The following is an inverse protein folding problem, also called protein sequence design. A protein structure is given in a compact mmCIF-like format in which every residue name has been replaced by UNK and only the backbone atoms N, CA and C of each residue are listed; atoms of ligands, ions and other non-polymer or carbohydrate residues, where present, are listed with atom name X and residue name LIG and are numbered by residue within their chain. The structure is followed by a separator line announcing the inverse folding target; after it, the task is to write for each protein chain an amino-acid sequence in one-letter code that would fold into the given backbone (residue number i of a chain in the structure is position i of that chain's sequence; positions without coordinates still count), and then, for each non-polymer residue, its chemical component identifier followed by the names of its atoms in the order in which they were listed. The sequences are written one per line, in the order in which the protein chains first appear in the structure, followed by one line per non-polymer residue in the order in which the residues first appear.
data_IF_452374683561
#
_entry.id   IF_452374683561
#
_cell.length_a   1.000
_cell.length_b   1.000
_cell.length_c   1.000
_cell.angle_alpha   90.00
_cell.angle_beta   90.00
_cell.angle_gamma   90.00
#
_symmetry.space_group_name_H-M   'P 1'
#
loop_
_entity.id
_entity.type
_entity.pdbx_description
1 polymer ?
#
# COMPACT_ATOMS: atom_id res chain seq x y z
N UNK A 1 40.84 -12.38 16.80
CA UNK A 1 40.61 -12.30 18.03
C UNK A 1 39.97 -10.79 18.49
N UNK A 2 39.09 -11.30 18.82
CA UNK A 2 37.97 -10.68 19.43
C UNK A 2 38.29 -9.18 19.85
N UNK A 3 37.55 -8.08 19.48
CA UNK A 3 37.31 -6.61 20.19
C UNK A 3 36.57 -5.49 19.54
N UNK A 4 34.87 -6.19 19.67
CA UNK A 4 33.73 -5.57 19.58
C UNK A 4 33.82 -4.49 20.86
N UNK A 5 33.98 -3.30 20.80
CA UNK A 5 33.44 -2.39 21.17
C UNK A 5 32.20 -1.91 21.61
N UNK A 6 31.18 -2.30 22.39
CA UNK A 6 29.81 -1.55 21.91
C UNK A 6 30.06 -0.99 23.20
N UNK A 7 30.17 0.29 22.88
CA UNK A 7 29.29 2.16 23.16
C UNK A 7 27.86 1.41 23.37
N UNK A 8 27.51 1.07 24.50
CA UNK A 8 26.30 1.38 24.98
C UNK A 8 26.19 2.19 26.24
N UNK A 9 26.26 3.89 25.01
CA UNK A 9 26.44 5.09 25.83
C UNK A 9 24.61 5.36 26.19
N UNK A 10 23.83 4.84 26.78
CA UNK A 10 22.81 5.53 27.85
C UNK A 10 22.42 7.06 26.99
N UNK A 11 21.68 6.35 26.01
CA UNK A 11 21.10 8.12 25.71
C UNK A 11 19.66 8.19 26.71
N UNK A 12 20.18 8.40 27.90
CA UNK A 12 18.98 9.19 28.96
C UNK A 12 19.10 10.79 28.81
N UNK A 13 18.60 11.15 28.05
CA UNK A 13 18.53 12.84 27.56
C UNK A 13 17.69 12.72 26.68
N UNK A 14 16.21 12.65 26.96
CA UNK A 14 14.76 12.62 26.22
C UNK A 14 13.81 12.98 26.68
N UNK A 15 13.33 13.36 28.16
CA UNK A 15 12.43 13.30 28.93
C UNK A 15 12.66 14.94 29.42
N UNK A 16 13.23 15.96 28.59
CA UNK A 16 12.94 17.19 28.95
C UNK A 16 11.81 17.88 27.49
N UNK A 17 10.84 17.63 27.84
CA UNK A 17 9.60 18.18 26.44
C UNK A 17 10.02 19.95 26.14
N UNK A 18 10.88 19.83 25.05
CA UNK A 18 11.64 21.10 24.63
C UNK A 18 10.90 22.28 24.24
N UNK A 19 9.74 21.69 23.94
CA UNK A 19 8.36 22.98 23.41
C UNK A 19 7.96 23.35 24.41
N UNK A 20 7.77 23.31 25.87
CA UNK A 20 7.28 24.11 26.97
C UNK A 20 8.22 24.82 27.82
N UNK A 21 9.51 25.43 27.20
CA UNK A 21 10.39 26.31 26.77
C UNK A 21 9.91 27.71 26.68
N UNK A 22 9.56 28.52 27.11
CA UNK A 22 9.01 29.66 26.51
C UNK A 22 10.30 30.50 26.03
N UNK A 23 10.30 30.69 24.54
CA UNK A 23 11.78 31.51 24.12
C UNK A 23 11.48 32.82 24.82
N UNK A 24 11.42 33.13 25.59
CA UNK A 24 11.81 34.60 26.29
C UNK A 24 12.72 35.05 25.78
N UNK A 25 13.12 35.98 24.55
CA UNK A 25 14.00 37.29 24.35
C UNK A 25 13.93 38.23 25.59
N UNK A 26 13.64 38.04 26.69
CA UNK A 26 14.18 38.53 27.41
C UNK A 26 15.44 38.39 28.32
N UNK A 27 15.80 39.39 28.23
CA UNK A 27 17.67 39.73 28.48
C UNK A 27 17.63 38.83 29.93
N UNK A 28 17.59 37.81 30.59
CA UNK A 28 17.57 37.46 31.87
C UNK A 28 19.56 37.78 32.42
N UNK A 29 19.25 38.34 33.14
CA UNK A 29 20.55 39.32 33.43
C UNK A 29 20.41 37.96 34.69
N UNK A 30 21.92 36.98 33.91
CA UNK A 30 22.53 35.83 34.32
C UNK A 30 23.17 36.38 36.09
N UNK A 31 22.87 35.74 37.28
CA UNK A 31 23.49 35.92 38.10
C UNK A 31 24.66 35.61 38.11
N UNK A 32 25.83 35.95 39.24
CA UNK A 32 27.38 35.34 39.12
C UNK A 32 27.51 33.65 39.24
N UNK A 33 28.36 33.47 38.20
CA UNK A 33 28.01 31.66 38.26
C UNK A 33 28.96 31.98 39.63
N UNK A 34 28.77 30.22 40.54
CA UNK A 34 29.63 29.87 41.17
C UNK A 34 31.29 29.76 40.80
N UNK A 35 32.07 30.00 41.48
CA UNK A 35 33.21 30.48 41.63
C UNK A 35 33.46 31.38 40.84
N UNK A 36 33.12 32.92 40.44
CA UNK A 36 33.39 34.03 39.97
C UNK A 36 33.56 35.17 41.54
N UNK A 37 34.68 35.83 41.00
CA UNK A 37 34.83 36.47 42.59
C UNK A 37 33.89 37.51 43.07
N UNK A 38 34.00 37.64 44.49
CA UNK A 38 33.38 38.47 45.17
C UNK A 38 34.06 40.23 44.75
N UNK A 39 33.08 41.36 44.43
CA UNK A 39 33.63 42.46 43.73
C UNK A 39 34.78 42.99 44.91
N UNK A 40 35.22 43.45 45.12
CA UNK A 40 36.51 44.22 45.82
C UNK A 40 35.57 44.69 46.87
N UNK A 41 34.88 46.14 46.89
CA UNK A 41 33.51 46.32 47.21
C UNK A 41 32.75 45.63 48.09
N UNK A 42 32.83 44.32 48.09
CA UNK A 42 31.91 43.33 48.88
C UNK A 42 32.47 42.40 49.28
N UNK A 43 33.87 41.87 49.50
CA UNK A 43 34.35 41.09 49.97
C UNK A 43 34.55 41.59 51.85
N UNK A 44 34.65 42.54 52.73
CA UNK A 44 34.66 43.09 53.64
C UNK A 44 33.08 43.84 54.38
N UNK A 45 32.02 43.46 53.31
CA UNK A 45 30.99 44.15 53.46
C UNK A 45 29.94 43.28 54.40
N UNK A 46 30.20 43.37 55.69
CA UNK A 46 29.35 43.19 56.50
C UNK A 46 27.72 43.82 56.83
N UNK A 47 26.49 43.35 55.97
CA UNK A 47 25.13 43.75 56.03
C UNK A 47 24.73 43.95 57.66
N UNK A 48 24.91 45.40 58.25
CA UNK A 48 24.27 45.86 59.02
C UNK A 48 22.76 45.53 59.61
N UNK A 49 22.13 45.07 60.55
CA UNK A 49 20.61 44.58 60.70
C UNK A 49 20.01 45.59 61.21
N UNK A 50 18.80 46.05 60.71
CA UNK A 50 18.05 46.95 61.16
C UNK A 50 17.90 46.69 62.80
N UNK A 51 17.80 47.59 63.69
CA UNK A 51 17.26 47.59 65.10
C UNK A 51 16.15 47.74 65.00
N UNK A 52 15.25 46.67 65.42
CA UNK A 52 13.67 47.02 65.64
C UNK A 52 13.39 47.28 66.96
N UNK A 53 12.57 47.71 67.91
CA UNK A 53 11.99 47.50 69.25
C UNK A 53 10.97 46.41 69.37
N UNK A 54 11.69 45.50 70.55
CA UNK A 54 11.69 44.92 71.12
C UNK A 54 10.27 44.60 70.90
N UNK A 55 9.26 45.15 71.17
CA UNK A 55 7.94 45.33 71.34
C UNK A 55 7.08 44.49 69.35
N UNK A 56 7.68 45.57 68.59
CA UNK A 56 7.34 45.02 66.61
C UNK A 56 7.91 43.97 66.85
N UNK A 57 9.13 43.30 67.02
CA UNK A 57 9.76 41.99 66.85
C UNK A 57 8.45 40.32 67.54
N UNK A 58 8.35 40.93 68.80
CA UNK A 58 7.00 40.10 69.39
C UNK A 58 6.19 40.30 68.62
N UNK A 59 5.39 41.40 68.50
CA UNK A 59 4.24 40.95 67.48
C UNK A 59 4.48 40.36 66.12
N UNK A 60 5.21 41.01 65.09
CA UNK A 60 5.38 39.90 64.27
C UNK A 60 5.69 38.77 64.20
N UNK A 61 6.15 38.44 65.10
CA UNK A 61 6.55 36.82 65.38
C UNK A 61 5.51 36.10 65.76
N UNK A 62 4.37 36.92 66.40
CA UNK A 62 2.71 36.60 67.31
C UNK A 62 2.74 36.20 65.84
N UNK A 63 2.03 37.02 64.78
CA UNK A 63 1.15 37.18 63.80
C UNK A 63 2.18 36.02 62.97
N UNK A 64 3.01 35.97 62.63
CA UNK A 64 3.92 35.24 61.77
C UNK A 64 3.39 33.76 62.21
N UNK A 65 3.31 33.51 63.31
CA UNK A 65 3.35 31.89 63.96
C UNK A 65 1.99 31.41 63.89
N UNK A 66 0.80 32.64 63.63
CA UNK A 66 -0.50 32.32 63.52
C UNK A 66 -1.11 32.13 62.56
N UNK A 67 -0.35 32.75 61.60
CA UNK A 67 -0.11 32.71 60.18
C UNK A 67 -0.14 31.77 59.58
N UNK A 68 1.17 30.97 59.48
CA UNK A 68 1.81 30.03 59.28
C UNK A 68 0.82 28.82 60.29
N UNK A 69 0.28 28.39 60.82
CA UNK A 69 -0.45 28.04 61.74
C UNK A 69 -1.57 27.52 60.89
N UNK A 70 -2.34 28.52 60.65
CA UNK A 70 -3.59 28.47 59.21
C UNK A 70 -3.46 28.15 58.36
N UNK A 71 -2.11 28.67 57.67
CA UNK A 71 -1.57 27.79 55.93
C UNK A 71 -1.61 26.40 56.27
N UNK A 72 -0.77 26.18 57.66
CA UNK A 72 -0.86 24.88 57.55
C UNK A 72 -1.82 24.15 57.75
N UNK A 73 -2.89 24.31 58.53
CA UNK A 73 -4.22 23.26 58.35
C UNK A 73 -4.62 23.25 57.00
N UNK A 74 -4.80 24.58 56.04
CA UNK A 74 -5.56 24.62 54.86
C UNK A 74 -4.74 23.75 54.35
N UNK A 75 -2.97 24.00 54.01
CA UNK A 75 -2.06 22.37 53.28
C UNK A 75 -2.93 21.54 53.65
N UNK A 76 -2.86 20.96 55.06
CA UNK A 76 -3.06 19.50 55.25
C UNK A 76 -4.86 19.17 54.75
N UNK A 77 -5.94 20.06 54.84
CA UNK A 77 -7.18 19.90 54.26
C UNK A 77 -7.10 20.00 52.67
N UNK A 78 -6.33 20.11 51.67
CA UNK A 78 -6.50 19.89 50.39
C UNK A 78 -5.83 18.84 50.14
N UNK A 79 -4.63 18.62 50.96
CA UNK A 79 -4.07 17.22 50.91
C UNK A 79 -5.03 16.18 50.79
N UNK A 80 -6.15 16.17 52.27
CA UNK A 80 -6.78 15.37 52.24
C UNK A 80 -8.11 14.96 51.41
N UNK A 81 -8.39 16.55 50.70
CA UNK A 81 -9.49 16.06 49.72
C UNK A 81 -8.74 15.57 48.21
N UNK A 82 -7.61 15.86 48.09
CA UNK A 82 -7.29 15.46 47.18
C UNK A 82 -6.80 14.04 47.23
N UNK A 83 -6.38 13.39 48.39
CA UNK A 83 -6.50 12.13 48.98
C UNK A 83 -7.86 11.44 48.39
N UNK A 84 -8.61 12.03 48.81
CA UNK A 84 -10.08 11.57 49.01
C UNK A 84 -10.79 11.77 47.36
N UNK A 85 -10.22 12.42 46.77
CA UNK A 85 -10.29 12.42 45.13
C UNK A 85 -9.29 11.32 44.29
N UNK A 86 -8.72 11.27 44.52
CA UNK A 86 -7.81 10.28 43.99
C UNK A 86 -8.32 8.43 44.70
N UNK A 87 -8.79 8.42 45.47
CA UNK A 87 -9.37 7.52 46.70
C UNK A 87 -10.96 7.26 45.66
N UNK A 88 -11.55 8.34 44.85
CA UNK A 88 -12.56 8.02 44.28
C UNK A 88 -12.63 6.87 42.97
N UNK A 89 -12.00 5.40 43.55
CA UNK A 89 -11.82 4.46 42.54
C UNK A 89 -13.20 3.84 42.57
N UNK A 90 -14.10 3.85 43.77
CA UNK A 90 -15.75 3.21 43.59
C UNK A 90 -16.18 3.80 42.78
N UNK A 91 -16.93 4.81 42.11
CA UNK A 91 -17.42 5.46 40.76
C UNK A 91 -16.67 4.74 39.44
N UNK A 92 -15.01 4.91 39.54
CA UNK A 92 -14.56 4.67 38.74
C UNK A 92 -14.47 3.06 38.21
N UNK A 93 -14.86 2.70 39.29
CA UNK A 93 -14.71 1.02 39.10
C UNK A 93 -15.57 0.59 38.65
N UNK A 94 -16.86 0.99 39.05
CA UNK A 94 -17.96 0.77 38.60
C UNK A 94 -18.29 0.94 37.17
N UNK A 95 -17.64 2.35 36.38
CA UNK A 95 -17.33 2.31 35.58
C UNK A 95 -16.70 1.96 34.23
N UNK A 96 -15.56 1.12 34.89
CA UNK A 96 -14.70 0.03 34.11
C UNK A 96 -15.49 -1.14 34.53
N UNK A 97 -16.11 -1.61 35.19
CA UNK A 97 -16.87 -3.06 35.20
C UNK A 97 -17.88 -2.72 34.37
N UNK A 98 -18.89 -1.48 34.13
CA UNK A 98 -19.95 -1.33 33.14
C UNK A 98 -19.03 -1.32 31.49
N UNK A 99 -18.43 -0.81 31.75
CA UNK A 99 -17.74 -0.74 30.24
C UNK A 99 -17.07 -1.79 29.58
N UNK A 100 -16.49 -2.95 31.27
CA UNK A 100 -16.03 -4.51 30.72
C UNK A 100 -17.25 -5.61 29.72
N UNK A 101 -18.56 -5.63 31.11
CA UNK A 101 -19.59 -5.88 30.08
C UNK A 101 -19.93 -5.74 28.91
N UNK A 102 -20.18 -4.18 28.56
CA UNK A 102 -20.37 -4.15 27.32
C UNK A 102 -19.40 -3.95 26.23
N UNK A 103 -18.33 -4.29 26.53
CA UNK A 103 -17.36 -5.21 26.06
C UNK A 103 -17.60 -6.04 25.41
N UNK A 104 -17.98 -6.75 26.21
CA UNK A 104 -17.78 -8.52 25.93
C UNK A 104 -19.09 -8.77 25.64
N UNK A 105 -20.46 -7.81 25.30
CA UNK A 105 -21.15 -8.04 25.15
C UNK A 105 -21.62 -7.91 23.15
N UNK A 106 -20.63 -6.77 22.89
CA UNK A 106 -20.09 -6.88 21.54
C UNK A 106 -19.54 -7.45 20.98
N UNK A 107 -18.48 -8.10 21.35
CA UNK A 107 -17.81 -9.06 21.62
C UNK A 107 -18.33 -10.51 20.94
N UNK A 108 -19.33 -10.70 21.57
CA UNK A 108 -20.27 -11.68 21.26
C UNK A 108 -21.42 -11.53 20.06
N UNK A 109 -21.96 -10.18 19.86
CA UNK A 109 -22.24 -9.86 18.95
C UNK A 109 -21.50 -9.71 17.59
N UNK A 110 -20.33 -9.49 17.44
CA UNK A 110 -19.66 -9.77 16.47
C UNK A 110 -18.98 -10.90 16.20
N UNK A 111 -19.20 -11.51 16.86
CA UNK A 111 -18.63 -13.30 17.04
C UNK A 111 -19.78 -14.27 15.80
N UNK A 112 -21.07 -13.49 16.59
CA UNK A 112 -22.14 -14.06 15.92
C UNK A 112 -22.48 -14.00 14.21
N UNK A 113 -22.34 -12.15 14.07
CA UNK A 113 -22.21 -11.93 12.67
C UNK A 113 -21.14 -12.13 11.90
N UNK A 114 -20.33 -12.56 12.25
CA UNK A 114 -19.11 -13.28 11.69
C UNK A 114 -19.24 -14.52 11.37
N UNK A 115 -20.04 -15.39 12.02
CA UNK A 115 -20.47 -17.16 11.68
C UNK A 115 -21.52 -16.26 10.71
N UNK A 116 -22.73 -15.99 10.65
CA UNK A 116 -23.71 -15.50 9.92
C UNK A 116 -22.73 -15.22 8.23
N UNK A 117 -21.76 -14.90 8.42
CA UNK A 117 -21.20 -13.95 6.95
C UNK A 117 -19.90 -15.41 6.74
N UNK A 118 -20.02 -16.11 7.78
CA UNK A 118 -18.38 -17.08 6.88
C UNK A 118 -19.73 -18.20 6.06
N UNK A 119 -21.08 -18.70 6.90
CA UNK A 119 -21.46 -19.31 6.04
C UNK A 119 -22.22 -18.95 4.91
N UNK A 120 -22.63 -17.58 4.31
CA UNK A 120 -22.80 -17.24 3.20
C UNK A 120 -22.10 -16.55 2.28
N UNK A 121 -20.29 -16.93 2.60
CA UNK A 121 -19.34 -17.06 2.23
C UNK A 121 -18.96 -18.24 1.03
N UNK A 122 -19.27 -19.47 2.40
CA UNK A 122 -19.14 -20.78 1.97
C UNK A 122 -20.67 -20.82 0.83
N UNK A 123 -21.24 -20.63 0.74
CA UNK A 123 -22.45 -20.70 0.20
C UNK A 123 -22.19 -20.36 -1.31
N UNK A 124 -21.69 -18.55 -0.92
CA UNK A 124 -21.08 -18.06 -2.28
C UNK A 124 -19.88 -19.03 -2.68
N UNK A 125 -19.28 -19.29 -2.06
CA UNK A 125 -17.89 -20.34 -3.13
C UNK A 125 -18.63 -21.95 -3.17
N UNK A 126 -19.02 -21.97 -2.77
CA UNK A 126 -19.66 -23.69 -3.42
C UNK A 126 -20.40 -23.09 -4.72
N UNK A 127 -21.29 -22.50 -4.81
CA UNK A 127 -21.80 -21.46 -6.07
C UNK A 127 -20.90 -21.26 -7.15
N UNK A 128 -19.46 -20.86 -6.84
CA UNK A 128 -18.67 -20.29 -7.78
C UNK A 128 -17.71 -21.70 -8.24
N UNK A 129 -17.59 -22.66 -7.27
CA UNK A 129 -16.71 -23.80 -7.56
C UNK A 129 -17.68 -24.52 -8.51
N UNK A 130 -19.17 -24.84 -8.68
CA UNK A 130 -19.82 -25.55 -9.45
C UNK A 130 -20.17 -24.53 -10.88
N UNK A 131 -19.80 -23.17 -10.91
CA UNK A 131 -20.00 -22.67 -11.63
C UNK A 131 -18.52 -22.48 -12.86
N UNK A 132 -17.32 -22.57 -11.81
CA UNK A 132 -16.17 -23.16 -12.80
C UNK A 132 -15.55 -24.21 -13.38
N UNK A 133 -16.39 -25.06 -12.51
CA UNK A 133 -16.30 -26.81 -13.26
C UNK A 133 -17.17 -26.20 -15.00
N UNK A 134 -18.04 -26.04 -14.71
CA UNK A 134 -19.72 -26.34 -16.03
C UNK A 134 -18.42 -25.24 -16.90
N UNK A 135 -17.91 -24.25 -16.50
CA UNK A 135 -16.83 -23.61 -17.46
C UNK A 135 -15.47 -24.09 -18.04
N UNK A 136 -15.11 -25.00 -17.48
CA UNK A 136 -13.92 -26.08 -17.41
C UNK A 136 -14.21 -26.99 -18.15
N UNK A 137 -15.57 -27.62 -17.92
CA UNK A 137 -16.34 -29.19 -19.04
C UNK A 137 -16.38 -28.39 -20.30
N UNK A 138 -16.94 -27.11 -20.65
CA UNK A 138 -17.68 -26.79 -21.40
C UNK A 138 -16.20 -26.11 -22.35
N UNK A 139 -14.95 -25.37 -21.79
CA UNK A 139 -14.07 -25.16 -22.39
C UNK A 139 -13.40 -26.32 -22.92
N UNK A 140 -13.37 -27.63 -22.09
CA UNK A 140 -12.87 -29.10 -22.82
C UNK A 140 -13.19 -29.28 -23.57
N UNK A 141 -14.81 -29.45 -24.04
CA UNK A 141 -15.52 -30.11 -24.89
C UNK A 141 -15.27 -28.61 -26.16
N UNK A 142 -15.39 -27.65 -25.99
CA UNK A 142 -14.54 -27.22 -27.40
C UNK A 142 -13.27 -27.25 -27.73
N UNK A 143 -12.74 -27.26 -26.79
CA UNK A 143 -11.13 -27.36 -27.14
C UNK A 143 -11.19 -28.75 -28.23
N UNK A 144 -11.86 -30.05 -27.37
CA UNK A 144 -11.37 -31.31 -28.31
C UNK A 144 -12.27 -31.16 -29.78
N UNK A 145 -13.37 -30.45 -29.57
CA UNK A 145 -14.22 -30.13 -31.05
C UNK A 145 -13.24 -29.34 -32.33
N UNK A 146 -12.79 -28.42 -31.31
CA UNK A 146 -11.45 -27.22 -32.39
C UNK A 146 -10.44 -28.09 -32.95
N UNK A 147 -9.82 -28.87 -31.97
CA UNK A 147 -8.48 -30.08 -32.21
C UNK A 147 -9.07 -31.18 -33.27
N UNK A 148 -10.27 -31.94 -33.29
CA UNK A 148 -11.15 -32.69 -34.01
C UNK A 148 -10.95 -31.92 -35.44
N UNK A 149 -11.65 -31.02 -35.09
CA UNK A 149 -11.74 -30.07 -36.68
C UNK A 149 -10.14 -29.67 -37.30
N UNK A 150 -9.06 -29.16 -36.58
CA UNK A 150 -7.85 -28.94 -36.69
C UNK A 150 -7.21 -30.16 -37.99
N UNK A 151 -7.38 -31.79 -36.88
CA UNK A 151 -7.23 -32.81 -37.50
C UNK A 151 -7.33 -33.10 -39.00
N UNK A 152 -8.72 -33.26 -39.20
CA UNK A 152 -9.67 -32.99 -40.04
C UNK A 152 -9.24 -32.60 -40.93
N UNK A 153 -8.54 -31.21 -41.10
CA UNK A 153 -8.30 -30.32 -41.60
C UNK A 153 -6.89 -30.46 -42.35
N UNK A 154 -5.69 -31.17 -41.56
CA UNK A 154 -4.58 -31.04 -41.74
C UNK A 154 -4.57 -32.62 -42.42
N UNK A 155 -5.39 -33.60 -42.22
CA UNK A 155 -5.15 -34.87 -42.63
C UNK A 155 -5.74 -34.76 -44.27
N UNK A 156 -6.51 -33.59 -44.82
CA UNK A 156 -7.36 -33.25 -46.09
C UNK A 156 -6.05 -32.32 -46.77
N UNK A 157 -5.31 -31.35 -45.89
CA UNK A 157 -5.03 -30.71 -46.38
C UNK A 157 -3.35 -31.54 -47.16
N UNK A 158 -2.83 -32.92 -46.17
CA UNK A 158 -2.02 -33.68 -46.51
C UNK A 158 -2.22 -34.72 -47.67
N UNK A 159 -3.42 -34.89 -47.96
CA UNK A 159 -3.88 -35.65 -49.11
C UNK A 159 -3.79 -35.01 -50.19
N UNK A 160 -3.79 -33.59 -50.11
CA UNK A 160 -4.44 -32.79 -51.22
C UNK A 160 -2.76 -32.48 -51.90
N UNK A 161 -2.26 -32.18 -51.09
CA UNK A 161 -0.72 -32.35 -51.19
C UNK A 161 0.28 -33.14 -52.10
N UNK A 162 -0.21 -34.83 -51.43
CA UNK A 162 0.19 -35.90 -51.87
C UNK A 162 -0.05 -36.19 -52.95
N UNK A 163 -1.37 -35.69 -53.41
CA UNK A 163 -2.03 -36.02 -55.17
C UNK A 163 -1.03 -34.97 -56.28
N UNK A 164 -0.78 -34.24 -55.36
CA UNK A 164 0.34 -32.98 -56.54
C UNK A 164 1.24 -33.69 -56.99
N UNK A 165 1.25 -33.71 -58.32
CA UNK A 165 2.50 -34.17 -59.34
C UNK A 165 4.14 -34.21 -58.44
N UNK A 166 4.70 -34.39 -58.09
CA UNK A 166 6.15 -33.78 -57.82
C UNK A 166 7.11 -34.76 -58.83
N UNK A 167 8.04 -33.73 -59.43
CA UNK A 167 8.79 -34.40 -60.80
C UNK A 167 9.75 -35.73 -59.50
N UNK A 168 9.82 -36.69 -60.21
CA UNK A 168 10.92 -37.52 -59.87
C UNK A 168 11.83 -37.71 -60.73
N UNK A 169 13.07 -38.50 -60.15
CA UNK A 169 14.62 -37.85 -60.74
C UNK A 169 14.15 -39.42 -62.16
N UNK A 170 13.16 -40.13 -62.20
CA UNK A 170 13.43 -40.76 -63.79
C UNK A 170 12.65 -39.87 -64.79
N UNK A 171 11.58 -38.60 -64.16
CA UNK A 171 11.19 -37.94 -65.30
C UNK A 171 11.80 -36.67 -65.28
N UNK A 172 12.79 -36.04 -64.57
CA UNK A 172 13.66 -35.05 -64.50
C UNK A 172 13.81 -33.79 -66.09
N UNK A 173 14.50 -35.10 -66.73
CA UNK A 173 14.63 -34.81 -68.18
C UNK A 173 13.40 -34.21 -69.40
N UNK A 174 12.47 -34.99 -68.82
CA UNK A 174 11.15 -34.55 -69.99
C UNK A 174 10.53 -33.11 -68.70
N UNK A 175 10.66 -32.73 -68.09
CA UNK A 175 10.14 -32.14 -66.69
C UNK A 175 10.70 -30.84 -67.23
N UNK A 176 12.30 -30.78 -67.60
CA UNK A 176 12.90 -29.83 -68.28
C UNK A 176 12.68 -29.21 -69.52
N UNK A 177 12.60 -30.60 -70.50
CA UNK A 177 11.84 -29.53 -71.74
C UNK A 177 10.61 -29.01 -71.92
N UNK A 178 9.92 -29.92 -70.90
CA UNK A 178 8.19 -29.36 -70.84
C UNK A 178 8.51 -27.88 -70.25
N UNK A 179 9.52 -27.72 -69.44
CA UNK A 179 9.48 -26.19 -68.48
C UNK A 179 10.00 -25.11 -69.46
N UNK A 180 10.36 -25.63 -70.47
CA UNK A 180 11.50 -24.89 -71.79
C UNK A 180 10.77 -24.67 -72.62
N UNK A 181 9.95 -25.90 -73.02
CA UNK A 181 8.93 -24.73 -74.13
C UNK A 181 7.43 -24.84 -73.48
N UNK A 182 7.30 -24.38 -72.54
CA UNK A 182 6.11 -24.06 -72.32
C UNK A 182 6.40 -22.59 -70.86
N UNK A 183 7.28 -21.82 -71.23
CA UNK A 183 7.24 -20.59 -70.02
C UNK A 183 6.13 -20.53 -69.31
N UNK A 184 5.63 -20.38 -68.39
CA UNK A 184 4.56 -19.61 -67.01
C UNK A 184 4.44 -18.30 -66.99
N UNK A 185 3.78 -17.47 -67.45
CA UNK A 185 3.83 -15.86 -67.65
C UNK A 185 2.72 -15.57 -65.94
N UNK A 186 3.71 -15.40 -64.73
CA UNK A 186 2.64 -15.47 -63.91
C UNK A 186 2.36 -13.47 -63.47
N UNK A 187 3.13 -12.77 -64.49
CA UNK A 187 2.62 -11.34 -64.60
C UNK A 187 1.33 -11.18 -64.54
N UNK A 188 0.61 -10.09 -64.00
CA UNK A 188 -1.00 -9.83 -63.67
C UNK A 188 -1.37 -8.61 -63.49
N UNK A 189 -2.05 -7.46 -64.20
CA UNK A 189 -2.59 -5.83 -63.28
C UNK A 189 -3.60 -5.84 -62.97
N UNK A 190 -3.99 -5.70 -62.05
CA UNK A 190 -5.32 -5.39 -61.33
C UNK A 190 -5.71 -3.36 -61.78
N UNK A 191 -7.30 -3.68 -61.78
CA UNK A 191 -7.51 -2.36 -61.60
C UNK A 191 -8.62 -1.98 -60.37
N UNK A 192 -8.96 -0.30 -60.51
CA UNK A 192 -9.19 -0.01 -58.83
C UNK A 192 -11.06 -0.78 -58.83
N UNK A 193 -11.43 -1.73 -59.58
CA UNK A 193 -12.63 -2.12 -59.72
C UNK A 193 -12.45 -3.56 -59.47
N UNK A 194 -10.98 -4.24 -59.34
CA UNK A 194 -10.71 -5.27 -58.88
C UNK A 194 -10.94 -5.77 -59.69
N UNK A 195 -11.14 -5.63 -60.92
CA UNK A 195 -10.49 -6.60 -61.96
C UNK A 195 -9.16 -7.71 -62.50
N UNK A 196 -9.05 -8.24 -62.79
CA UNK A 196 -7.37 -9.29 -62.92
C UNK A 196 -7.37 -9.36 -64.52
N UNK A 197 -6.05 -9.08 -64.89
CA UNK A 197 -6.05 -8.69 -66.22
C UNK A 197 -4.59 -9.44 -66.48
N UNK A 198 -4.50 -11.07 -66.82
CA UNK A 198 -3.05 -11.83 -67.04
C UNK A 198 -2.64 -11.35 -68.08
N UNK A 199 -1.39 -11.85 -68.20
CA UNK A 199 -0.27 -11.36 -69.08
C UNK A 199 0.56 -10.27 -69.31
N UNK A 200 1.76 -10.15 -69.63
CA UNK A 200 2.39 -8.76 -70.24
C UNK A 200 2.33 -8.47 -71.75
N UNK A 201 1.43 -8.83 -72.81
CA UNK A 201 1.57 -8.32 -73.89
C UNK A 201 -0.85 -8.28 -73.53
N UNK A 202 -1.37 -8.34 -72.56
CA UNK A 202 -2.39 -8.51 -73.01
C UNK A 202 -3.16 -6.66 -72.98
N UNK A 203 -3.66 -5.75 -73.77
CA UNK A 203 -4.54 -5.17 -74.04
C UNK A 203 -5.58 -5.06 -73.51
N UNK A 204 -5.86 -4.17 -72.88
CA UNK A 204 -7.02 -4.15 -72.20
C UNK A 204 -8.80 -3.74 -72.88
N UNK A 205 -8.44 -3.36 -74.43
CA UNK A 205 -9.19 -3.11 -75.11
C UNK A 205 -9.95 -4.80 -75.95
N UNK A 206 -8.94 -4.97 -76.45
CA UNK A 206 -9.32 -7.25 -76.63
C UNK A 206 -10.19 -7.55 -75.95
N UNK A 207 -10.49 -7.54 -74.24
CA UNK A 207 -11.11 -8.17 -73.57
C UNK A 207 -12.39 -7.68 -73.37
N UNK A 208 -13.14 -8.40 -73.75
CA UNK A 208 -14.78 -8.43 -73.87
C UNK A 208 -15.55 -8.27 -71.49
N UNK A 209 -15.91 -7.00 -72.02
CA UNK A 209 -16.50 -7.23 -70.28
C UNK A 209 -16.82 -8.15 -69.52
N UNK A 210 -17.89 -9.28 -70.24
CA UNK A 210 -18.01 -10.23 -69.93
C UNK A 210 -17.01 -11.41 -69.31
N UNK A 211 -15.83 -11.37 -69.57
CA UNK A 211 -14.83 -12.20 -69.93
C UNK A 211 -13.91 -11.62 -68.65
N UNK A 212 -13.92 -10.88 -68.07
CA UNK A 212 -12.80 -9.85 -66.84
C UNK A 212 -13.21 -11.21 -65.60
N UNK A 213 -12.33 -11.95 -65.01
CA UNK A 213 -12.22 -12.17 -63.78
C UNK A 213 -12.11 -11.00 -62.54
N UNK A 214 -13.06 -11.21 -61.76
CA UNK A 214 -13.07 -10.12 -60.62
C UNK A 214 -11.46 -11.11 -59.39
N UNK A 215 -10.79 -10.19 -58.71
CA UNK A 215 -9.97 -10.83 -57.73
C UNK A 215 -11.23 -10.86 -56.26
N UNK A 216 -11.22 -11.91 -55.99
CA UNK A 216 -12.07 -12.39 -54.79
C UNK A 216 -11.12 -12.23 -54.14
N UNK A 217 -11.46 -12.06 -52.90
CA UNK A 217 -10.66 -11.60 -51.58
C UNK A 217 -11.55 -12.49 -51.10
N UNK A 218 -11.07 -13.72 -50.43
CA UNK A 218 -11.62 -14.58 -49.45
C UNK A 218 -11.20 -13.93 -48.26
#
# INVERSE_FOLDING_TARGET
MNGVITSSTVRLLNVVNRSFIPIRNKRIWMRKPLGSPVAKSKQFRVPQKPELPADEVAEIKRLYDNYKTQMKSLRVYFYEQSLKQADTGEAAQLQHKLEEEEHQRLMEENRLENEITANLREERLKAQLEKTAERALKALSRKQEEEELFDLNVERFVQQQQALPIIKEEDIEKAILEALASPADFNFAIDRDGYVYKGKETILEKIPEEKRERFSSR
#
